data_IF_653350247399
#
_entry.id   IF_653350247399
#
_cell.length_a   1.000
_cell.length_b   1.000
_cell.length_c   1.000
_cell.angle_alpha   90.00
_cell.angle_beta   90.00
_cell.angle_gamma   90.00
#
_symmetry.space_group_name_H-M   'P 1'
#
loop_
_entity.id
_entity.type
_entity.pdbx_description
1 polymer ?
#
# COMPACT_ATOMS: atom_id res chain seq x y z
N UNK A 1 -18.96 -24.59 56.23
CA UNK A 1 -18.85 -23.36 55.49
C UNK A 1 -17.84 -24.06 54.23
N UNK A 2 -18.14 -23.86 52.81
CA UNK A 2 -17.21 -24.46 51.88
C UNK A 2 -17.13 -23.28 50.91
N UNK A 3 -16.12 -22.91 51.06
CA UNK A 3 -16.01 -21.66 50.61
C UNK A 3 -15.85 -21.91 48.96
N UNK A 4 -15.78 -21.41 48.18
CA UNK A 4 -16.83 -20.79 46.77
C UNK A 4 -15.32 -20.04 45.91
N UNK A 5 -13.95 -20.91 45.60
CA UNK A 5 -13.13 -20.56 45.09
C UNK A 5 -13.18 -20.08 43.28
N UNK A 6 -14.45 -18.76 43.50
CA UNK A 6 -14.53 -18.49 41.56
C UNK A 6 -13.18 -18.11 40.78
N UNK A 7 -13.06 -19.62 39.99
CA UNK A 7 -11.60 -18.84 38.79
C UNK A 7 -12.01 -18.03 37.93
N UNK A 8 -11.44 -16.88 38.65
CA UNK A 8 -11.73 -15.91 37.09
C UNK A 8 -10.46 -16.32 35.89
N UNK A 9 -11.24 -17.08 35.20
CA UNK A 9 -10.59 -16.84 33.65
C UNK A 9 -10.80 -15.68 33.03
N UNK A 10 -9.69 -14.73 33.26
CA UNK A 10 -8.79 -14.01 32.21
C UNK A 10 -9.00 -14.43 31.33
N UNK A 11 -9.98 -14.22 30.23
CA UNK A 11 -9.29 -14.80 28.61
C UNK A 11 -8.77 -13.62 27.84
N UNK A 12 -7.12 -13.57 28.34
CA UNK A 12 -6.56 -12.98 27.18
C UNK A 12 -6.70 -13.47 26.04
N UNK A 13 -7.00 -12.64 25.54
CA UNK A 13 -7.71 -12.70 23.58
C UNK A 13 -5.78 -12.26 23.39
N UNK A 14 -5.37 -13.54 22.55
CA UNK A 14 -3.85 -13.21 22.31
C UNK A 14 -4.39 -12.69 20.91
N UNK A 15 -4.19 -11.22 20.88
CA UNK A 15 -3.97 -10.99 19.19
C UNK A 15 -2.96 -11.21 18.60
N UNK A 16 -2.90 -11.85 17.78
CA UNK A 16 -1.61 -12.15 16.67
C UNK A 16 -1.75 -11.38 15.69
N UNK A 17 -0.71 -10.86 15.17
CA UNK A 17 -0.38 -9.78 14.35
C UNK A 17 -0.87 -10.36 12.56
N UNK A 18 -1.14 -8.84 12.09
CA UNK A 18 -1.44 -8.97 10.82
C UNK A 18 0.07 -8.99 10.18
N UNK A 19 0.22 -9.76 9.23
CA UNK A 19 1.27 -10.06 8.17
C UNK A 19 0.95 -8.82 7.31
N UNK A 20 2.21 -7.99 6.22
CA UNK A 20 1.19 -7.11 5.17
C UNK A 20 2.88 -7.18 4.51
N UNK A 21 2.68 -7.91 3.14
CA UNK A 21 3.54 -8.21 2.31
C UNK A 21 3.17 -6.78 1.10
N UNK A 22 3.73 -5.66 1.00
CA UNK A 22 3.34 -4.63 -0.24
C UNK A 22 3.91 -4.64 -1.20
N UNK A 23 3.49 -4.42 -2.09
CA UNK A 23 3.89 -4.31 -4.15
C UNK A 23 3.54 -3.21 -4.33
N UNK A 24 4.33 -2.50 -5.28
CA UNK A 24 3.52 -1.20 -6.25
C UNK A 24 3.42 -1.88 -7.41
N UNK A 25 2.37 -1.71 -7.98
CA UNK A 25 2.19 -1.62 -9.77
C UNK A 25 3.01 -1.75 -10.37
N UNK A 26 3.08 -2.57 -11.47
CA UNK A 26 4.05 -2.48 -12.53
C UNK A 26 4.31 -1.23 -13.56
N UNK A 27 5.19 -0.50 -14.26
CA UNK A 27 5.06 0.48 -15.22
C UNK A 27 3.90 0.90 -15.94
N UNK A 28 3.61 2.08 -15.38
CA UNK A 28 2.37 2.45 -16.80
C UNK A 28 2.27 3.44 -17.74
N UNK A 29 1.89 3.41 -19.13
CA UNK A 29 1.98 3.90 -20.13
C UNK A 29 2.16 5.96 -19.27
N UNK A 30 2.19 6.37 -18.65
CA UNK A 30 2.37 7.38 -18.06
C UNK A 30 3.59 7.31 -17.35
N UNK A 31 4.11 6.43 -16.11
CA UNK A 31 5.30 6.40 -16.01
C UNK A 31 6.37 6.42 -17.34
N UNK A 32 6.30 5.75 -18.25
CA UNK A 32 6.94 5.71 -19.26
C UNK A 32 7.26 6.89 -20.37
N UNK A 33 6.07 8.29 -20.07
CA UNK A 33 6.20 9.57 -20.14
C UNK A 33 6.89 10.64 -18.98
N UNK A 34 7.00 10.30 -18.08
CA UNK A 34 8.11 11.08 -16.93
C UNK A 34 6.26 11.67 -16.28
N UNK A 35 5.38 11.21 -16.15
CA UNK A 35 4.22 11.87 -15.81
C UNK A 35 3.80 11.24 -14.29
N UNK A 36 3.43 11.98 -13.47
CA UNK A 36 2.99 11.91 -12.29
C UNK A 36 0.90 11.10 -12.23
N UNK A 37 0.77 10.49 -12.39
CA UNK A 37 -0.27 10.07 -12.71
C UNK A 37 -1.84 10.26 -11.73
N UNK A 38 -0.90 10.20 -10.24
CA UNK A 38 -2.24 10.88 -9.22
C UNK A 38 -4.03 9.71 -9.27
N UNK A 39 -4.81 10.02 -9.20
CA UNK A 39 -5.85 9.72 -9.34
C UNK A 39 -6.65 9.25 -10.64
N UNK A 40 -6.06 9.71 -12.01
CA UNK A 40 -5.67 9.57 -13.51
C UNK A 40 -5.85 7.81 -13.38
N UNK A 41 -6.75 7.45 -14.02
CA UNK A 41 -6.48 6.08 -13.91
C UNK A 41 -6.40 5.69 -15.33
N UNK A 42 -4.59 5.17 -15.46
CA UNK A 42 -3.77 4.76 -16.35
C UNK A 42 -3.46 3.51 -16.91
N UNK A 43 -3.68 2.68 -17.91
CA UNK A 43 -2.86 1.88 -17.84
C UNK A 43 -1.71 0.83 -18.18
N UNK A 44 -1.23 0.06 -17.26
CA UNK A 44 -0.17 -0.73 -17.87
C UNK A 44 0.76 -0.68 -18.81
N UNK A 45 2.04 -0.46 -18.84
CA UNK A 45 2.82 -0.42 -19.95
C UNK A 45 2.85 -2.35 -20.57
N UNK A 46 3.44 -2.39 -22.04
CA UNK A 46 4.19 -3.91 -21.56
C UNK A 46 5.10 -3.91 -20.92
N UNK A 47 5.64 -2.88 -20.39
CA UNK A 47 6.87 -3.40 -19.72
C UNK A 47 5.98 -3.56 -18.10
N UNK A 48 4.97 -2.88 -17.69
CA UNK A 48 4.56 -3.32 -16.45
C UNK A 48 3.85 -4.89 -16.78
N UNK A 49 3.51 -4.88 -17.82
CA UNK A 49 2.51 -6.39 -17.74
C UNK A 49 3.86 -7.49 -17.88
N UNK A 50 4.80 -7.19 -18.12
CA UNK A 50 6.10 -8.22 -18.19
C UNK A 50 6.74 -8.34 -16.57
N UNK A 51 6.41 -6.93 -15.88
CA UNK A 51 7.04 -6.75 -14.78
C UNK A 51 6.01 -8.00 -13.71
N UNK A 52 4.69 -7.53 -14.28
CA UNK A 52 3.99 -8.40 -13.01
C UNK A 52 3.80 -9.51 -13.26
N UNK A 53 3.74 -10.15 -14.80
CA UNK A 53 4.39 -11.56 -15.05
C UNK A 53 5.33 -11.91 -14.13
N UNK A 54 6.82 -11.64 -14.37
CA UNK A 54 8.15 -11.96 -13.74
C UNK A 54 7.50 -11.99 -12.11
N UNK A 55 6.90 -11.51 -11.22
CA UNK A 55 6.73 -10.56 -10.06
C UNK A 55 5.68 -12.23 -9.43
N UNK A 56 5.20 -13.28 -10.37
CA UNK A 56 4.04 -14.42 -10.08
C UNK A 56 6.06 -15.15 -9.80
N UNK A 57 6.44 -15.61 -10.33
CA UNK A 57 8.12 -16.39 -9.98
C UNK A 57 8.95 -15.85 -8.54
N UNK A 58 8.78 -14.53 -8.52
CA UNK A 58 9.55 -14.14 -7.38
C UNK A 58 8.62 -14.01 -6.13
N UNK A 59 7.25 -14.70 -5.96
CA UNK A 59 6.45 -14.34 -4.99
C UNK A 59 5.61 -15.87 -4.98
N UNK A 60 6.52 -16.77 -5.82
CA UNK A 60 6.13 -18.35 -5.66
C UNK A 60 6.09 -19.41 -4.57
N UNK A 61 7.07 -18.62 -3.36
CA UNK A 61 7.19 -19.07 -2.30
C UNK A 61 6.28 -18.63 -1.29
N UNK A 62 5.38 -17.61 -1.87
CA UNK A 62 4.10 -16.98 -0.81
C UNK A 62 2.91 -17.80 -0.43
N UNK A 63 2.60 -17.55 0.53
CA UNK A 63 1.00 -17.93 0.94
C UNK A 63 0.23 -16.42 1.37
N UNK A 64 -0.35 -15.93 0.62
CA UNK A 64 -1.34 -15.12 1.22
C UNK A 64 -2.33 -15.41 1.42
N UNK A 65 -3.08 -14.92 2.55
CA UNK A 65 -5.05 -15.22 3.04
C UNK A 65 -5.50 -14.30 1.48
N UNK A 66 -5.13 -13.36 1.29
CA UNK A 66 -6.09 -12.62 0.72
C UNK A 66 -5.48 -11.33 0.31
N UNK A 67 -4.94 -10.74 -1.39
CA UNK A 67 -4.97 -9.54 -1.60
C UNK A 67 -5.94 -8.44 -1.58
N UNK A 68 -4.84 -7.55 -1.23
CA UNK A 68 -6.02 -6.16 -1.06
C UNK A 68 -5.36 -5.37 -2.45
N UNK A 69 -6.16 -4.44 -3.39
CA UNK A 69 -5.48 -3.42 -4.31
C UNK A 69 -6.02 -2.23 -4.09
N UNK A 70 -5.57 -1.37 -4.42
CA UNK A 70 -6.07 0.11 -4.95
C UNK A 70 -7.06 -0.43 -5.82
N UNK A 71 -8.31 0.13 -5.94
CA UNK A 71 -9.33 0.41 -7.25
C UNK A 71 -8.94 1.05 -8.86
N UNK A 72 -8.02 1.52 -8.55
CA UNK A 72 -7.06 1.89 -10.15
C UNK A 72 -6.73 0.74 -10.90
N UNK A 73 -6.95 0.79 -11.98
CA UNK A 73 -6.80 -0.15 -12.86
C UNK A 73 -5.64 -0.65 -12.97
N UNK A 74 -4.55 0.07 -12.97
CA UNK A 74 -3.05 -0.29 -12.73
C UNK A 74 -2.36 -0.87 -11.68
N UNK A 75 -2.82 -0.67 -10.16
CA UNK A 75 -3.08 -1.82 -9.56
C UNK A 75 -3.59 -3.36 -9.38
N UNK A 76 -4.99 -3.06 -9.40
CA UNK A 76 -5.47 -4.38 -10.12
C UNK A 76 -5.17 -5.11 -10.82
N UNK A 77 -5.03 -4.92 -11.88
CA UNK A 77 -4.42 -5.64 -13.56
C UNK A 77 -2.94 -6.40 -12.70
N UNK A 78 -2.19 -5.25 -12.15
CA UNK A 78 -1.19 -5.48 -11.67
C UNK A 78 -1.09 -7.00 -10.69
N UNK A 79 -2.13 -7.27 -9.91
CA UNK A 79 -2.38 -8.31 -8.78
C UNK A 79 -2.67 -9.10 -9.78
N UNK A 80 -4.08 -9.31 -11.14
CA UNK A 80 -4.40 -9.91 -11.78
C UNK A 80 -3.60 -10.80 -12.42
N UNK A 81 -2.50 -10.39 -13.34
CA UNK A 81 -1.63 -10.21 -13.99
C UNK A 81 -0.47 -11.29 -13.11
N UNK A 82 0.18 -10.95 -12.26
CA UNK A 82 1.02 -11.56 -10.68
C UNK A 82 0.23 -13.25 -10.45
N UNK A 83 -0.77 -13.09 -10.04
CA UNK A 83 -1.54 -14.04 -9.11
C UNK A 83 -3.06 -14.84 -9.96
N UNK A 84 -3.65 -14.46 -10.82
CA UNK A 84 -4.65 -14.79 -11.53
C UNK A 84 -5.81 -15.09 -10.85
N UNK A 85 -6.26 -16.37 -10.64
CA UNK A 85 -7.26 -16.70 -9.62
C UNK A 85 -6.69 -17.45 -8.19
N UNK A 86 -5.46 -17.26 -8.48
CA UNK A 86 -5.01 -17.96 -7.36
C UNK A 86 -5.39 -17.37 -5.86
N UNK A 87 -5.45 -16.27 -5.67
CA UNK A 87 -6.14 -15.36 -4.25
C UNK A 87 -7.30 -14.81 -4.74
N UNK A 88 -8.32 -14.20 -3.71
CA UNK A 88 -9.24 -13.46 -3.82
C UNK A 88 -8.46 -11.90 -3.92
N UNK A 89 -9.02 -11.21 -5.03
CA UNK A 89 -8.19 -10.33 -4.64
C UNK A 89 -9.47 -8.77 -4.57
N UNK A 90 -9.61 -8.25 -3.41
CA UNK A 90 -10.37 -7.28 -2.70
C UNK A 90 -9.55 -5.65 -3.49
N UNK A 91 -10.24 -4.75 -3.57
CA UNK A 91 -10.32 -3.66 -4.29
C UNK A 91 -10.37 -2.51 -3.10
N UNK A 92 -10.11 -1.64 -2.72
CA UNK A 92 -9.99 -0.94 -1.79
C UNK A 92 -9.74 0.70 -2.11
N UNK A 93 -10.81 1.99 -2.63
CA UNK A 93 -10.37 3.05 -2.56
C UNK A 93 -9.26 3.91 -1.25
N UNK A 94 -9.09 3.22 -0.67
CA UNK A 94 -7.90 3.90 0.45
C UNK A 94 -6.61 3.96 0.14
N UNK A 95 -6.90 2.82 -0.60
CA UNK A 95 -5.58 2.05 -1.19
C UNK A 95 -4.82 2.84 -2.74
N UNK A 96 -5.39 4.25 -3.17
CA UNK A 96 -5.35 4.98 -3.97
C UNK A 96 -3.79 5.99 -3.99
N UNK A 97 -3.33 6.51 -4.78
CA UNK A 97 -2.22 7.03 -4.75
C UNK A 97 -2.38 8.19 -4.27
N UNK A 98 -1.87 9.26 -3.76
CA UNK A 98 -2.29 10.72 -3.28
C UNK A 98 -3.06 11.50 -4.72
N UNK A 99 -3.79 12.22 -4.74
CA UNK A 99 -4.71 12.71 -5.03
C UNK A 99 -4.32 14.15 -5.49
N UNK A 100 -3.31 14.49 -6.68
CA UNK A 100 -2.33 15.03 -7.16
C UNK A 100 -3.17 16.55 -7.62
N UNK A 101 -4.83 16.29 -7.55
CA UNK A 101 -5.92 17.51 -8.08
C UNK A 101 -5.33 18.28 -9.23
N UNK A 102 -5.12 18.93 -9.59
CA UNK A 102 -4.74 19.69 -10.62
C UNK A 102 -3.76 19.17 -11.52
N UNK A 103 -2.49 18.97 -10.27
CA UNK A 103 -1.12 17.96 -10.79
C UNK A 103 -1.71 16.29 -11.83
N UNK A 104 -2.75 15.81 -11.32
CA UNK A 104 -2.54 14.61 -11.80
C UNK A 104 -2.35 14.99 -13.03
N UNK A 105 -1.44 13.50 -13.79
CA UNK A 105 -0.82 13.60 -15.33
C UNK A 105 -0.11 14.69 -15.36
N UNK A 106 0.47 15.14 -14.69
CA UNK A 106 1.32 16.38 -15.03
C UNK A 106 2.77 15.86 -14.99
N UNK A 107 4.13 16.38 -15.31
CA UNK A 107 4.90 15.80 -15.67
C UNK A 107 5.92 15.78 -14.29
N UNK A 108 6.46 14.77 -13.90
CA UNK A 108 6.74 14.46 -13.00
C UNK A 108 7.85 15.27 -12.22
N UNK A 109 8.87 15.96 -12.88
CA UNK A 109 9.10 16.96 -12.71
C UNK A 109 8.82 18.20 -11.90
N UNK A 110 7.87 18.31 -12.18
CA UNK A 110 6.80 19.45 -11.81
C UNK A 110 5.93 18.87 -10.59
N UNK A 111 5.47 17.92 -10.03
CA UNK A 111 4.67 17.30 -9.64
C UNK A 111 5.83 16.63 -7.96
N UNK A 112 6.90 15.95 -8.71
CA UNK A 112 7.47 15.56 -7.00
C UNK A 112 8.18 16.36 -6.24
N UNK A 113 8.89 17.34 -6.87
CA UNK A 113 9.17 18.36 -5.65
C UNK A 113 7.68 19.12 -4.69
N UNK A 114 7.12 19.24 -4.90
CA UNK A 114 5.60 19.26 -3.93
C UNK A 114 4.74 18.30 -3.22
N UNK A 115 5.76 17.09 -3.83
CA UNK A 115 4.76 15.73 -2.62
C UNK A 115 5.45 16.24 -1.71
N UNK A 116 7.04 16.83 -1.00
CA UNK A 116 6.83 17.25 0.40
C UNK A 116 6.50 18.10 0.75
N UNK A 117 6.58 19.00 0.03
CA UNK A 117 6.03 20.29 0.92
C UNK A 117 4.02 20.02 0.88
N UNK A 118 3.76 18.79 -0.04
CA UNK A 118 2.32 18.98 0.64
C UNK A 118 2.43 18.14 1.42
N UNK A 119 2.99 17.74 2.55
CA UNK A 119 2.74 16.53 3.70
C UNK A 119 1.43 16.74 4.51
N UNK A 120 1.54 18.73 5.16
CA UNK A 120 0.05 19.03 5.70
C UNK A 120 -0.29 19.72 5.08
N UNK A 121 -0.08 20.32 3.91
CA UNK A 121 -1.16 21.54 3.13
C UNK A 121 -1.42 20.80 1.55
N UNK A 122 -2.64 20.13 1.34
CA UNK A 122 -3.46 19.95 0.08
C UNK A 122 -2.57 20.19 -1.14
N UNK A 123 -2.45 19.66 -2.10
CA UNK A 123 -2.09 20.11 -3.54
C UNK A 123 -3.64 20.46 -3.91
N UNK A 124 -3.20 21.70 -4.87
CA UNK A 124 -4.68 22.26 -5.41
C UNK A 124 -6.03 21.01 -5.91
N UNK A 125 -7.29 21.35 -5.54
CA UNK A 125 -8.03 19.79 -5.46
C UNK A 125 -7.42 18.99 -5.21
N UNK A 126 -6.87 18.58 -4.65
CA UNK A 126 -5.93 17.27 -4.31
C UNK A 126 -6.17 17.02 -2.64
N UNK A 127 -5.15 16.14 -2.90
CA UNK A 127 -4.92 15.36 -1.03
C UNK A 127 -3.19 15.95 -0.64
N UNK A 128 -3.78 15.88 0.62
CA UNK A 128 -2.42 16.13 1.21
C UNK A 128 -1.80 14.43 1.79
N UNK A 129 -0.45 14.39 2.30
CA UNK A 129 0.00 13.29 2.91
C UNK A 129 -0.32 13.10 3.85
N UNK A 130 -0.88 13.86 4.65
CA UNK A 130 -1.62 13.35 5.67
C UNK A 130 -2.70 12.86 5.86
N UNK A 131 -3.69 13.46 4.95
CA UNK A 131 -5.04 12.65 3.90
C UNK A 131 -4.55 11.60 3.67
N UNK A 132 -3.71 11.23 3.08
CA UNK A 132 -3.44 9.75 2.36
C UNK A 132 -3.18 8.68 3.92
N UNK A 133 -2.50 9.37 4.78
CA UNK A 133 -1.85 8.49 6.01
C UNK A 133 -3.78 8.43 6.85
N UNK A 134 -4.25 9.06 7.01
CA UNK A 134 -5.14 9.45 7.47
C UNK A 134 -6.36 7.88 7.40
N UNK A 135 -6.21 7.72 5.67
CA UNK A 135 -7.22 6.83 5.03
C UNK A 135 -6.62 5.46 5.03
N UNK A 136 -5.02 5.50 4.95
CA UNK A 136 -4.41 4.81 5.32
C UNK A 136 -4.40 3.63 6.51
N UNK A 137 -4.48 4.80 7.52
CA UNK A 137 -4.81 4.07 8.93
C UNK A 137 -6.29 3.73 9.24
N UNK A 138 -7.22 4.34 8.51
CA UNK A 138 -8.49 3.52 8.59
C UNK A 138 -9.15 2.29 8.17
N UNK A 139 -7.74 1.89 7.11
CA UNK A 139 -7.74 0.34 6.20
C UNK A 139 -7.02 -0.44 7.41
N UNK A 140 -5.95 0.16 7.97
CA UNK A 140 -5.55 -0.33 8.99
C UNK A 140 -6.11 -1.52 10.34
N UNK A 141 -6.99 -0.11 10.94
CA UNK A 141 -8.04 -0.40 11.62
C UNK A 141 -8.72 -1.85 11.45
N UNK A 142 -9.40 -1.26 9.92
CA UNK A 142 -10.09 -2.71 9.19
C UNK A 142 -9.64 -3.92 9.46
N UNK A 143 -8.06 -3.81 8.96
CA UNK A 143 -7.20 -5.40 8.81
C UNK A 143 -7.51 -5.93 10.09
N UNK A 144 -6.79 -5.07 11.22
CA UNK A 144 -6.97 -5.26 12.46
C UNK A 144 -7.77 -6.34 12.83
N UNK A 145 -9.45 -5.60 12.68
CA UNK A 145 -10.21 -5.82 13.10
C UNK A 145 -10.26 -7.62 12.42
N UNK A 146 -10.44 -7.72 11.42
CA UNK A 146 -10.85 -8.44 9.92
C UNK A 146 -10.21 -9.63 9.72
N UNK A 147 -8.61 -9.40 10.17
CA UNK A 147 -7.22 -9.78 9.56
C UNK A 147 -7.02 -10.78 10.25
N UNK A 148 -6.93 -10.32 11.84
CA UNK A 148 -6.31 -11.22 12.65
C UNK A 148 -5.31 -12.44 13.02
N UNK A 149 -4.03 -12.34 12.55
CA UNK A 149 -2.95 -13.95 12.22
C UNK A 149 -3.50 -13.68 10.55
N UNK A 150 -3.79 -13.29 9.83
CA UNK A 150 -3.67 -13.65 8.39
C UNK A 150 -2.16 -12.60 7.86
N UNK A 151 -1.81 -13.46 6.24
CA UNK A 151 -0.75 -12.85 5.84
C UNK A 151 -1.40 -12.36 4.57
N UNK A 152 -1.42 -11.31 4.65
CA UNK A 152 -1.88 -10.00 3.48
C UNK A 152 -0.85 -9.35 2.48
N UNK A 153 -1.58 -9.89 1.23
CA UNK A 153 -0.79 -9.08 -0.51
C UNK A 153 -1.31 -7.88 -0.19
N UNK A 154 -0.58 -6.63 -0.29
CA UNK A 154 -1.33 -4.97 -0.89
C UNK A 154 -0.77 -5.16 -1.99
N UNK A 155 -1.12 -4.51 -3.22
CA UNK A 155 -0.76 -4.15 -4.49
C UNK A 155 -1.19 -2.23 -4.48
N UNK A 156 -0.34 -1.58 -4.37
CA UNK A 156 -0.65 -0.36 -4.73
C UNK A 156 -0.11 0.94 -5.12
N UNK A 157 0.39 1.75 -4.56
CA UNK A 157 1.14 3.19 -5.16
C UNK A 157 2.28 3.48 -4.29
N UNK A 158 3.19 4.88 -4.63
CA UNK A 158 3.89 5.11 -3.70
C UNK A 158 3.40 5.87 -2.24
N UNK A 159 2.43 7.01 -2.28
CA UNK A 159 2.07 7.64 -1.16
C UNK A 159 1.32 6.51 -0.12
N UNK A 160 0.53 5.38 -0.68
CA UNK A 160 -0.14 4.36 0.71
C UNK A 160 1.47 3.55 1.21
N UNK A 161 2.64 3.54 0.56
CA UNK A 161 3.72 2.79 0.79
C UNK A 161 4.23 3.66 1.96
N UNK A 162 4.53 4.88 1.62
CA UNK A 162 4.90 5.86 2.82
C UNK A 162 4.40 6.20 3.83
N UNK A 163 2.69 6.12 3.95
CA UNK A 163 2.22 6.03 5.23
C UNK A 163 2.42 4.58 5.89
N UNK A 164 2.69 3.66 5.53
CA UNK A 164 2.69 2.76 6.45
C UNK A 164 4.17 2.42 6.81
N UNK A 165 5.16 3.19 5.66
CA UNK A 165 6.42 3.72 6.78
C UNK A 165 6.30 4.16 8.22
N UNK A 166 5.55 5.24 7.93
CA UNK A 166 4.92 6.49 9.55
C UNK A 166 4.39 5.52 9.92
N UNK A 167 3.66 5.02 9.80
CA UNK A 167 2.31 4.52 10.17
C UNK A 167 2.93 3.32 11.48
N UNK A 168 3.86 2.09 10.97
CA UNK A 168 4.39 0.91 11.18
C UNK A 168 5.78 0.72 11.64
N UNK A 169 6.48 1.70 10.76
CA UNK A 169 8.24 1.64 11.32
C UNK A 169 8.33 2.99 12.07
N UNK A 170 7.20 3.74 12.30
CA UNK A 170 7.64 5.10 13.60
C UNK A 170 9.00 5.98 12.36
N UNK A 171 8.34 5.85 11.16
CA UNK A 171 9.39 6.97 10.58
C UNK A 171 8.68 8.29 10.67
N UNK A 172 9.08 9.59 10.55
CA UNK A 172 8.86 11.04 10.02
C UNK A 172 8.45 10.93 8.83
N UNK A 173 7.59 12.07 7.82
CA UNK A 173 7.49 12.02 6.48
C UNK A 173 9.15 12.03 5.81
N UNK A 174 10.02 12.93 6.34
CA UNK A 174 11.03 13.52 5.92
C UNK A 174 12.00 12.31 5.48
N UNK A 175 11.93 11.74 7.15
CA UNK A 175 12.65 9.97 6.71
C UNK A 175 12.02 9.00 5.67
N UNK A 176 10.35 8.84 5.57
CA UNK A 176 9.79 7.79 4.72
C UNK A 176 10.38 8.68 3.11
N UNK A 177 10.33 9.95 3.10
CA UNK A 177 10.56 10.54 1.59
C UNK A 177 12.05 9.94 1.15
N UNK A 178 13.01 10.08 2.06
CA UNK A 178 14.21 10.21 2.09
C UNK A 178 14.99 8.72 1.70
N UNK A 179 14.16 7.62 2.51
CA UNK A 179 14.00 6.57 2.17
C UNK A 179 13.46 5.55 1.06
N UNK A 180 12.41 6.42 0.27
CA UNK A 180 11.51 6.08 -0.58
C UNK A 180 12.98 5.00 -1.75
N UNK A 181 12.19 3.79 -1.99
CA UNK A 181 13.37 3.34 -3.32
C UNK A 181 13.43 3.57 -4.41
N UNK A 182 12.59 4.04 -4.67
CA UNK A 182 12.48 5.30 -5.89
C UNK A 182 13.95 6.47 -6.14
N UNK A 183 14.32 6.78 -5.59
CA UNK A 183 15.21 7.79 -5.27
C UNK A 183 16.45 6.68 -4.41
N UNK A 184 16.39 5.95 -3.73
CA UNK A 184 17.82 4.85 -3.18
C UNK A 184 18.34 4.08 -3.79
N UNK A 185 17.22 3.61 -5.43
CA UNK A 185 17.00 2.55 -6.16
C UNK A 185 17.64 0.97 -5.78
N UNK A 186 16.74 0.96 -4.75
CA UNK A 186 16.43 -0.14 -3.87
C UNK A 186 15.82 -0.56 -3.72
N UNK A 187 15.23 -1.29 -4.78
CA UNK A 187 13.78 -2.12 -5.20
C UNK A 187 13.62 -3.43 -4.86
N UNK A 188 12.88 -4.11 -4.17
CA UNK A 188 12.35 -5.30 -3.78
C UNK A 188 11.11 -5.65 -3.77
N UNK A 189 11.35 -7.02 -4.25
CA UNK A 189 9.76 -7.72 -4.90
C UNK A 189 8.90 -8.37 -3.34
N UNK A 190 8.68 -7.46 -2.70
CA UNK A 190 7.90 -7.22 -1.92
C UNK A 190 8.57 -6.34 -0.42
N UNK A 191 7.94 -5.65 0.20
CA UNK A 191 8.28 -4.55 1.77
C UNK A 191 7.54 -5.62 2.59
N UNK A 192 8.21 -5.70 3.68
CA UNK A 192 7.00 -6.31 4.69
C UNK A 192 7.08 -5.80 5.82
N UNK A 193 5.42 -5.75 6.65
CA UNK A 193 5.36 -4.44 7.66
C UNK A 193 4.42 -5.82 8.70
N UNK A 194 4.27 -5.36 9.84
CA UNK A 194 3.77 -6.11 11.22
C UNK A 194 2.64 -5.28 11.65
N UNK A 195 1.62 -5.64 11.69
CA UNK A 195 0.55 -4.55 12.03
C UNK A 195 0.21 -5.66 13.57
N UNK A 196 0.38 -4.94 15.04
CA UNK A 196 -0.06 -5.71 15.47
C UNK A 196 -1.07 -5.06 16.60
#
# INVERSE_FOLDING_TARGET
>A
MKDFFGSLFVCYTCHMSVKITYFVHGTTTDNEKDLSSGWNDVELSELGKRQSEELTDKTSQHNFDIVFTSDLSRAYNSAKITWGDKYKIIQDSRLRECNYGDLNSKPSEDVEPLQEQSTTTPMPNGESYEQVKARIADFLDDLKKNYDGKHIAIVAHKAPQLALDVLLQNMSWEQAFANDWRKTKNWQPGWQYTLN
#
